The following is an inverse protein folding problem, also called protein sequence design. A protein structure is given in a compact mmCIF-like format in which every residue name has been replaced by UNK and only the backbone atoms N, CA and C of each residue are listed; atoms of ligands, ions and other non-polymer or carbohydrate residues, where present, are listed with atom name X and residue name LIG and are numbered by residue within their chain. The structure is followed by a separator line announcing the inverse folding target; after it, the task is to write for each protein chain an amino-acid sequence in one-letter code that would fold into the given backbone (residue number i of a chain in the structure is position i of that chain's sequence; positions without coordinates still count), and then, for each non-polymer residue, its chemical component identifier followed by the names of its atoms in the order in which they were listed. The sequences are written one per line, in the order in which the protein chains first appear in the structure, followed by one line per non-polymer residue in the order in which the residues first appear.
data_IF_078162178056
#
_entry.id   IF_078162178056
#
_cell.length_a   1.000
_cell.length_b   1.000
_cell.length_c   1.000
_cell.angle_alpha   90.00
_cell.angle_beta   90.00
_cell.angle_gamma   90.00
#
_symmetry.space_group_name_H-M   'P 1'
#
loop_
_entity.id
_entity.type
_entity.pdbx_description
1 polymer ?
#
# COMPACT_ATOMS: atom_id res chain seq x y z
N UNK A 1 42.26 9.42 -45.51
CA UNK A 1 42.00 10.09 -44.31
C UNK A 1 40.92 9.85 -44.19
N UNK A 2 39.52 8.69 -44.78
CA UNK A 2 38.31 8.09 -44.30
C UNK A 2 38.69 6.93 -44.05
N UNK A 3 39.39 5.98 -44.22
CA UNK A 3 39.70 4.50 -44.00
C UNK A 3 40.61 4.65 -41.90
N UNK A 4 41.14 5.87 -41.51
CA UNK A 4 41.18 5.96 -40.43
C UNK A 4 40.19 6.38 -39.63
N UNK A 5 39.52 7.44 -40.04
CA UNK A 5 38.21 8.09 -39.95
C UNK A 5 37.04 6.59 -39.07
N UNK A 6 36.89 6.24 -39.91
CA UNK A 6 36.55 5.00 -40.20
C UNK A 6 36.45 3.59 -39.07
N UNK A 7 37.57 3.95 -38.91
CA UNK A 7 38.25 2.50 -37.65
C UNK A 7 38.18 3.35 -36.50
N UNK A 8 38.42 4.31 -36.54
CA UNK A 8 38.18 5.12 -35.04
C UNK A 8 36.12 5.11 -34.47
N UNK A 9 36.04 5.08 -35.50
CA UNK A 9 34.09 4.84 -35.44
C UNK A 9 33.58 3.94 -35.16
N UNK A 10 34.34 2.78 -35.62
CA UNK A 10 34.19 1.19 -35.20
C UNK A 10 34.73 0.93 -33.89
N UNK A 11 35.83 1.54 -33.31
CA UNK A 11 36.34 1.22 -32.44
C UNK A 11 35.55 1.87 -30.89
N UNK A 12 35.08 3.09 -31.54
CA UNK A 12 34.29 3.76 -30.51
C UNK A 12 32.74 3.03 -30.18
N UNK A 13 32.25 2.09 -31.15
CA UNK A 13 30.64 1.86 -31.30
C UNK A 13 31.06 0.52 -30.69
N UNK A 14 32.55 0.12 -30.79
CA UNK A 14 32.62 -1.03 -29.72
C UNK A 14 32.85 -0.81 -28.34
N UNK A 15 33.19 0.03 -27.88
CA UNK A 15 33.57 0.66 -26.13
C UNK A 15 31.81 1.29 -26.11
N UNK A 16 30.85 1.31 -27.07
CA UNK A 16 29.71 1.84 -26.45
C UNK A 16 28.53 0.77 -26.37
N UNK A 17 29.27 -0.74 -26.65
CA UNK A 17 28.28 -2.27 -26.67
C UNK A 17 28.86 -2.62 -25.14
N UNK A 18 30.04 -2.18 -24.34
CA UNK A 18 30.05 -2.74 -22.72
C UNK A 18 29.54 -2.12 -22.11
N UNK A 19 29.03 -1.22 -21.67
CA UNK A 19 27.90 -0.58 -21.14
C UNK A 19 26.36 -1.00 -20.67
N UNK A 20 26.27 -2.30 -20.74
CA UNK A 20 24.93 -3.24 -20.58
C UNK A 20 25.51 -3.69 -18.74
N UNK A 21 25.78 -3.26 -17.76
CA UNK A 21 25.61 -3.48 -16.70
C UNK A 21 24.53 -4.03 -15.98
N UNK A 22 24.55 -5.46 -16.11
CA UNK A 22 23.86 -5.97 -15.69
C UNK A 22 23.73 -6.02 -14.14
N UNK A 23 22.99 -4.98 -13.49
CA UNK A 23 23.02 -4.90 -12.00
C UNK A 23 22.17 -5.65 -11.54
N UNK A 24 22.58 -6.92 -11.01
CA UNK A 24 21.71 -7.74 -9.76
C UNK A 24 20.18 -6.96 -9.38
N UNK A 25 19.05 -7.49 -9.38
CA UNK A 25 18.19 -7.09 -9.17
C UNK A 25 18.80 -7.15 -7.24
N UNK A 26 17.98 -6.05 -6.64
CA UNK A 26 17.88 -6.13 -4.82
C UNK A 26 17.22 -6.89 -4.44
N UNK A 27 17.55 -8.18 -4.58
CA UNK A 27 16.55 -8.96 -3.22
C UNK A 27 16.97 -9.13 -2.04
N UNK A 28 16.05 -8.49 -0.67
CA UNK A 28 16.37 -8.50 0.72
C UNK A 28 15.07 -8.87 1.42
N UNK A 29 15.87 -9.80 2.96
CA UNK A 29 14.49 -9.41 3.77
C UNK A 29 15.02 -9.21 5.33
N UNK A 30 14.07 -8.55 5.34
CA UNK A 30 14.22 -8.40 7.23
C UNK A 30 14.48 -9.40 8.17
N UNK A 31 14.84 -9.81 8.63
CA UNK A 31 15.77 -11.09 9.30
C UNK A 31 14.94 -10.64 10.88
N UNK A 32 14.99 -9.62 11.36
CA UNK A 32 14.95 -8.43 12.39
C UNK A 32 13.93 -7.58 12.57
N UNK A 33 12.79 -7.27 12.82
CA UNK A 33 12.22 -6.19 13.11
C UNK A 33 12.11 -5.91 14.56
N UNK A 34 12.63 -5.47 15.57
CA UNK A 34 12.15 -5.53 16.58
C UNK A 34 11.67 -3.73 17.04
N UNK A 35 10.68 -3.52 17.72
CA UNK A 35 10.56 -1.90 18.41
C UNK A 35 9.85 -1.90 19.52
N UNK A 36 10.54 -0.71 19.79
CA UNK A 36 9.98 -0.51 21.32
C UNK A 36 9.80 0.91 21.25
N UNK A 37 8.16 0.93 21.98
CA UNK A 37 7.63 2.17 21.68
C UNK A 37 7.09 3.06 22.96
N UNK A 38 7.68 3.82 23.49
CA UNK A 38 7.51 4.61 24.78
C UNK A 38 6.61 5.96 24.71
N UNK A 39 5.47 5.38 25.19
CA UNK A 39 4.57 6.62 25.19
C UNK A 39 4.47 7.57 26.45
N UNK A 40 4.96 9.01 26.40
CA UNK A 40 5.35 9.97 27.58
C UNK A 40 4.01 10.91 27.64
N UNK A 41 3.52 11.41 29.09
CA UNK A 41 2.73 11.94 29.67
C UNK A 41 2.71 13.42 28.82
N UNK A 42 3.59 13.89 28.26
CA UNK A 42 3.50 14.67 26.88
C UNK A 42 2.70 14.51 25.75
N UNK A 43 2.14 12.96 25.90
CA UNK A 43 1.67 12.86 24.31
C UNK A 43 2.77 12.15 23.20
N UNK A 44 4.32 12.80 23.55
CA UNK A 44 5.07 12.47 22.54
C UNK A 44 5.07 10.54 22.61
N UNK A 45 5.76 9.97 21.40
CA UNK A 45 6.62 8.55 21.34
C UNK A 45 7.59 8.30 21.09
N UNK A 46 8.63 7.60 21.74
CA UNK A 46 10.06 7.80 21.70
C UNK A 46 10.19 6.50 21.04
N UNK A 47 10.34 6.09 20.22
CA UNK A 47 10.35 5.07 19.22
C UNK A 47 11.81 4.71 18.77
N UNK A 48 11.94 3.57 19.44
CA UNK A 48 13.19 2.21 18.89
C UNK A 48 13.32 1.46 17.57
N UNK A 49 13.89 1.37 16.54
CA UNK A 49 13.95 0.30 16.03
C UNK A 49 15.32 -0.48 16.15
N UNK A 50 14.94 -1.64 16.09
CA UNK A 50 16.22 -2.23 15.66
C UNK A 50 16.28 -3.15 14.60
N UNK A 51 16.77 -3.17 13.74
CA UNK A 51 16.34 -3.53 12.42
C UNK A 51 17.62 -4.65 11.65
N UNK A 52 17.50 -5.47 11.37
CA UNK A 52 18.63 -6.58 10.91
C UNK A 52 17.97 -6.84 9.47
N UNK A 53 18.78 -6.50 8.70
CA UNK A 53 18.66 -6.31 6.98
C UNK A 53 19.90 -7.42 6.33
N UNK A 54 18.93 -8.57 5.55
CA UNK A 54 20.22 -9.43 4.98
C UNK A 54 19.97 -9.67 3.15
N UNK A 55 21.00 -9.06 3.15
CA UNK A 55 20.87 -8.93 1.08
C UNK A 55 21.03 -10.53 0.74
N UNK A 56 19.87 -11.40 0.06
CA UNK A 56 20.00 -12.07 -0.75
C UNK A 56 20.74 -11.75 -2.04
N UNK A 57 20.14 -11.30 -3.33
CA UNK A 57 21.30 -10.30 -4.39
C UNK A 57 21.42 -9.38 -4.75
N UNK A 58 22.16 -8.99 -4.87
CA UNK A 58 22.77 -7.23 -5.27
C UNK A 58 23.39 -6.59 -3.90
N UNK A 59 23.36 -5.38 -3.74
CA UNK A 59 23.47 -4.84 -2.44
C UNK A 59 22.68 -3.27 -2.12
N UNK A 60 22.67 -3.08 -1.50
CA UNK A 60 22.21 -1.85 -0.60
C UNK A 60 23.25 -0.85 -0.64
N UNK A 61 23.07 -0.12 -1.38
CA UNK A 61 24.45 0.59 -1.68
C UNK A 61 24.33 2.32 -0.76
N UNK A 62 23.13 2.91 -1.08
CA UNK A 62 22.54 4.21 -0.88
C UNK A 62 21.76 4.21 0.37
N UNK A 63 20.74 3.48 0.61
CA UNK A 63 20.08 3.72 2.19
C UNK A 63 19.65 2.53 2.43
N UNK A 64 19.01 1.88 3.58
CA UNK A 64 17.52 1.23 3.49
C UNK A 64 16.19 2.68 4.52
N UNK A 65 15.26 2.50 3.88
CA UNK A 65 14.16 3.16 4.27
C UNK A 65 13.57 2.68 5.29
N UNK A 66 13.21 3.75 6.30
CA UNK A 66 12.00 3.30 7.25
C UNK A 66 11.37 3.82 6.94
N UNK A 67 9.87 3.54 7.07
CA UNK A 67 8.48 4.20 7.26
C UNK A 67 8.33 4.86 9.10
N UNK A 68 8.09 6.11 9.08
CA UNK A 68 7.46 6.50 10.12
C UNK A 68 5.65 6.64 10.48
N UNK A 69 5.45 6.85 11.34
CA UNK A 69 3.78 6.68 11.36
C UNK A 69 2.82 8.26 11.57
N UNK A 70 3.87 9.39 11.25
CA UNK A 70 3.17 10.90 11.50
C UNK A 70 4.15 11.45 10.65
N UNK A 71 3.94 12.99 10.06
CA UNK A 71 4.86 13.92 9.75
C UNK A 71 6.42 14.48 10.85
N UNK A 72 5.47 14.49 12.12
CA UNK A 72 5.82 15.41 13.08
C UNK A 72 6.93 14.51 13.81
N UNK A 73 8.03 14.10 13.56
CA UNK A 73 9.17 13.21 13.81
C UNK A 73 10.32 13.59 13.88
N UNK A 74 11.13 13.74 14.83
CA UNK A 74 12.75 13.74 15.33
C UNK A 74 13.62 12.96 14.85
N UNK A 75 14.26 12.47 14.46
CA UNK A 75 15.51 11.47 14.80
C UNK A 75 16.60 11.78 15.65
N UNK A 76 16.62 11.25 16.85
CA UNK A 76 17.11 11.36 17.71
C UNK A 76 18.49 10.80 17.51
N UNK A 77 18.63 9.48 16.56
CA UNK A 77 19.88 8.62 16.89
C UNK A 77 19.78 7.54 15.51
N UNK A 78 20.83 7.28 14.56
CA UNK A 78 21.01 6.48 13.61
C UNK A 78 22.11 6.06 14.01
N UNK A 79 22.26 4.52 13.92
CA UNK A 79 23.79 3.84 13.94
C UNK A 79 23.98 2.53 13.35
N UNK A 80 24.66 2.27 13.35
CA UNK A 80 25.14 1.01 12.67
C UNK A 80 25.90 -0.55 13.87
N UNK A 81 25.05 -0.82 14.54
CA UNK A 81 25.23 -1.87 15.57
C UNK A 81 26.40 -2.75 15.73
N UNK A 82 27.58 -3.70 14.53
CA UNK A 82 28.41 -4.11 14.80
C UNK A 82 29.74 -3.27 14.55
N UNK A 83 29.29 -2.09 14.19
CA UNK A 83 30.45 -0.75 14.23
C UNK A 83 30.30 -0.08 15.30
N UNK A 84 29.38 0.27 15.76
CA UNK A 84 28.84 1.23 16.70
C UNK A 84 28.45 2.65 16.54
N UNK A 85 29.02 2.54 14.86
CA UNK A 85 29.14 3.79 14.09
C UNK A 85 28.34 4.74 14.11
N UNK A 86 27.82 6.22 14.29
CA UNK A 86 26.85 6.92 13.34
C UNK A 86 27.17 7.22 12.10
N UNK A 87 25.70 7.00 11.74
CA UNK A 87 25.02 6.49 10.06
C UNK A 87 24.82 7.98 9.92
N UNK A 88 24.91 8.77 8.48
CA UNK A 88 24.34 9.33 7.96
C UNK A 88 22.90 8.82 7.88
N UNK A 89 21.81 10.45 7.43
CA UNK A 89 20.43 9.60 7.60
C UNK A 89 19.45 11.24 6.82
N UNK A 90 18.48 10.36 6.21
CA UNK A 90 18.19 11.89 5.17
C UNK A 90 16.37 11.18 6.16
N UNK A 91 16.14 12.48 6.74
CA UNK A 91 14.32 12.81 7.03
C UNK A 91 13.54 13.29 5.38
N UNK A 92 12.68 12.55 5.29
CA UNK A 92 11.59 12.76 4.41
C UNK A 92 9.95 12.81 4.99
N UNK A 93 9.65 13.92 4.41
CA UNK A 93 8.39 14.50 4.74
C UNK A 93 7.31 14.50 3.60
N UNK A 94 6.51 14.34 3.20
CA UNK A 94 5.58 14.57 1.86
C UNK A 94 4.09 14.77 2.24
N UNK A 95 3.00 14.92 1.56
CA UNK A 95 1.91 14.58 2.58
C UNK A 95 1.19 13.64 2.78
N UNK A 96 1.44 12.68 2.45
CA UNK A 96 1.20 11.36 2.95
C UNK A 96 2.35 10.08 3.33
N UNK A 97 3.26 10.50 3.34
CA UNK A 97 4.65 9.75 2.91
C UNK A 97 5.67 10.55 4.02
N UNK A 98 6.32 9.71 5.42
CA UNK A 98 6.88 9.64 6.31
C UNK A 98 8.30 8.98 6.24
N UNK A 99 9.47 9.06 6.07
CA UNK A 99 10.26 8.09 5.85
C UNK A 99 11.90 8.76 6.83
N UNK A 100 12.73 7.50 7.22
CA UNK A 100 13.79 8.08 7.58
C UNK A 100 15.26 6.83 6.64
N UNK A 101 15.89 7.85 5.64
CA UNK A 101 16.28 6.90 5.10
C UNK A 101 17.70 7.05 5.24
N UNK A 102 18.04 5.72 6.17
CA UNK A 102 19.82 4.76 6.93
C UNK A 102 20.89 5.08 5.84
N UNK A 103 21.42 5.84 5.41
CA UNK A 103 23.12 5.24 4.72
C UNK A 103 23.49 4.63 5.51
N UNK A 104 24.18 3.02 4.71
CA UNK A 104 25.06 2.18 5.54
C UNK A 104 26.85 2.97 5.41
N UNK A 105 27.31 2.63 6.46
CA UNK A 105 28.63 2.92 6.59
C UNK A 105 29.64 2.44 5.47
N UNK A 106 29.10 0.93 4.83
CA UNK A 106 29.30 0.49 3.83
C UNK A 106 28.74 -0.16 2.92
N UNK A 107 28.57 -0.58 1.96
CA UNK A 107 28.21 -1.25 0.84
C UNK A 107 27.26 -2.48 1.67
N UNK A 108 26.01 -3.00 1.85
CA UNK A 108 26.02 -4.16 2.23
C UNK A 108 25.36 -5.03 0.56
N UNK A 109 26.22 -6.59 0.49
CA UNK A 109 26.50 -7.05 -0.30
C UNK A 109 25.19 -8.44 -0.10
N UNK A 110 25.53 -9.40 -1.22
CA UNK A 110 24.64 -10.20 -1.30
C UNK A 110 25.48 -11.68 -0.29
N UNK A 111 24.70 -12.35 0.59
CA UNK A 111 25.10 -12.74 1.65
C UNK A 111 25.21 -12.19 3.17
N UNK A 112 25.72 -10.77 2.85
CA UNK A 112 25.56 -10.08 4.12
C UNK A 112 24.30 -9.30 5.06
N UNK A 113 24.66 -9.23 6.60
CA UNK A 113 23.67 -8.68 7.14
C UNK A 113 23.98 -7.49 7.78
N UNK A 114 23.23 -6.47 8.49
CA UNK A 114 23.58 -5.24 8.57
C UNK A 114 22.28 -5.21 9.68
N UNK A 115 22.52 -4.61 11.33
CA UNK A 115 22.35 -4.34 11.93
C UNK A 115 21.59 -2.50 11.94
N UNK A 116 20.44 -1.92 12.18
CA UNK A 116 20.61 -0.31 12.34
C UNK A 116 19.72 -0.38 13.58
N UNK A 117 20.39 0.93 14.26
CA UNK A 117 19.61 1.20 15.30
C UNK A 117 19.08 2.50 15.04
N UNK A 118 17.92 2.80 14.75
CA UNK A 118 16.88 4.18 14.57
C UNK A 118 16.25 4.21 16.10
N UNK A 119 16.73 5.75 16.47
CA UNK A 119 15.66 6.24 17.34
C UNK A 119 14.96 7.37 17.18
N UNK A 120 13.74 7.85 17.42
CA UNK A 120 12.84 8.43 16.91
C UNK A 120 11.87 9.26 17.83
N UNK A 121 11.84 10.32 18.05
CA UNK A 121 10.40 11.28 18.65
C UNK A 121 9.27 11.68 17.69
N UNK A 122 8.14 11.03 18.08
CA UNK A 122 7.09 10.94 17.14
C UNK A 122 6.18 12.04 18.15
N UNK A 123 5.46 13.17 17.68
CA UNK A 123 4.67 13.79 18.44
C UNK A 123 3.62 14.01 17.40
N UNK A 124 2.51 14.43 18.36
CA UNK A 124 1.15 14.67 17.34
C UNK A 124 0.71 13.29 16.50
N UNK A 125 0.63 12.25 17.56
CA UNK A 125 0.19 11.19 16.84
C UNK A 125 -0.73 10.18 17.81
N UNK A 126 -1.08 11.01 19.11
CA UNK A 126 -2.00 10.12 19.98
C UNK A 126 -3.24 11.02 19.79
N UNK A 127 -4.39 10.57 19.56
CA UNK A 127 -5.89 10.55 18.75
C UNK A 127 -6.56 10.26 20.07
N UNK A 128 -7.71 11.23 20.13
CA UNK A 128 -8.91 11.30 21.12
C UNK A 128 -9.67 9.77 20.36
N UNK A 129 -10.06 8.37 21.40
CA UNK A 129 -10.80 7.27 20.87
C UNK A 129 -12.32 7.49 20.82
N UNK A 130 -12.52 7.70 19.52
CA UNK A 130 -14.38 7.93 19.39
C UNK A 130 -15.07 6.62 19.57
N UNK A 131 -14.45 5.57 19.49
CA UNK A 131 -14.88 4.17 19.85
C UNK A 131 -14.65 4.15 20.93
N UNK A 132 -14.57 4.96 22.24
CA UNK A 132 -14.39 4.16 23.79
C UNK A 132 -13.78 6.29 24.25
N UNK A 133 -15.00 6.82 24.69
CA UNK A 133 -15.13 7.87 25.12
C UNK A 133 -14.53 7.91 26.47
N UNK A 134 -13.76 9.40 26.51
CA UNK A 134 -12.68 9.23 27.59
C UNK A 134 -11.18 8.76 27.49
N UNK A 135 -11.08 7.95 26.55
CA UNK A 135 -9.36 7.26 26.20
C UNK A 135 -9.24 8.50 24.91
N UNK A 136 -8.23 7.80 24.97
CA UNK A 136 -6.75 8.49 24.09
C UNK A 136 -6.38 6.99 23.44
N UNK A 137 -5.74 7.22 21.82
CA UNK A 137 -5.28 6.01 21.71
C UNK A 137 -4.56 6.25 20.31
N UNK A 138 -3.84 5.32 19.82
CA UNK A 138 -3.09 5.42 18.21
C UNK A 138 -3.22 4.49 17.51
N UNK A 139 -2.68 4.46 16.33
CA UNK A 139 -2.41 3.21 15.51
C UNK A 139 -1.37 3.19 15.20
N UNK A 140 -0.70 2.06 15.10
CA UNK A 140 0.44 1.43 14.53
C UNK A 140 0.04 0.65 13.29
N UNK A 141 0.67 1.06 11.98
CA UNK A 141 0.89 -0.26 10.57
C UNK A 141 1.93 -0.25 10.73
N UNK A 142 2.40 -1.69 10.62
CA UNK A 142 3.43 -2.05 9.92
C UNK A 142 3.49 -2.31 8.75
N UNK A 143 3.88 -2.36 7.69
CA UNK A 143 4.04 -2.98 6.07
C UNK A 143 5.26 -3.37 5.92
N UNK A 144 5.13 -4.63 5.54
CA UNK A 144 6.55 -5.02 4.69
C UNK A 144 7.40 -3.95 3.93
N UNK A 145 8.62 -4.09 3.74
CA UNK A 145 9.33 -3.57 3.02
C UNK A 145 8.89 -4.21 1.42
N UNK A 146 9.52 -2.94 0.40
CA UNK A 146 9.31 -3.30 -0.81
C UNK A 146 10.85 -3.52 -1.47
N UNK A 147 10.46 -4.40 -2.74
CA UNK A 147 11.97 -4.42 -3.49
C UNK A 147 11.50 -4.14 -4.37
N UNK A 148 12.68 -3.74 -5.24
CA UNK A 148 13.23 -3.22 -6.58
C UNK A 148 12.13 -3.88 -7.47
N UNK A 149 12.02 -4.97 -7.46
CA UNK A 149 11.13 -6.06 -8.48
C UNK A 149 9.19 -5.62 -8.27
N UNK A 150 9.04 -4.62 -6.79
CA UNK A 150 7.98 -4.36 -6.67
C UNK A 150 7.25 -5.22 -5.74
N UNK A 151 7.63 -6.28 -5.38
CA UNK A 151 7.09 -7.25 -4.63
C UNK A 151 7.51 -7.00 -3.27
N UNK A 152 6.97 -7.34 -1.99
CA UNK A 152 6.88 -6.80 -0.59
C UNK A 152 7.69 -8.10 0.24
N UNK A 153 9.27 -7.56 0.76
CA UNK A 153 9.69 -8.61 1.94
C UNK A 153 9.01 -9.02 2.39
N UNK A 154 9.15 -10.38 3.02
CA UNK A 154 9.28 -10.69 4.50
C UNK A 154 10.39 -10.33 5.58
N UNK A 155 9.34 -9.95 6.60
CA UNK A 155 10.11 -10.07 7.99
C UNK A 155 10.07 -11.35 9.06
N UNK A 156 11.50 -12.16 8.85
CA UNK A 156 11.54 -13.10 9.65
C UNK A 156 10.83 -13.45 10.84
N UNK A 157 11.53 -12.35 12.09
CA UNK A 157 10.62 -11.77 12.92
C UNK A 157 10.34 -10.18 13.30
N UNK A 158 9.13 -10.43 13.93
CA UNK A 158 8.76 -9.06 13.96
C UNK A 158 8.03 -9.22 15.75
N UNK A 159 8.85 -8.22 16.49
CA UNK A 159 8.48 -7.50 17.88
C UNK A 159 8.14 -6.74 17.93
N UNK A 160 7.15 -6.51 19.11
CA UNK A 160 7.17 -4.76 19.28
C UNK A 160 6.76 -4.88 21.11
N UNK A 161 7.37 -4.06 21.63
CA UNK A 161 6.81 -3.79 23.11
C UNK A 161 5.97 -2.13 22.73
N UNK A 162 4.95 -2.19 23.49
CA UNK A 162 4.54 -0.84 23.46
C UNK A 162 4.49 -0.71 25.08
N UNK A 163 5.04 0.61 25.44
CA UNK A 163 5.46 1.35 27.08
C UNK A 163 4.23 2.20 27.45
N UNK A 164 3.19 1.83 27.92
CA UNK A 164 1.94 3.17 28.72
C UNK A 164 2.62 3.94 29.18
N UNK A 165 1.80 5.13 29.18
CA UNK A 165 2.58 6.40 30.25
C UNK A 165 2.49 5.55 31.64
N UNK A 166 2.60 5.98 32.51
CA UNK A 166 2.75 5.87 34.06
C UNK A 166 1.69 6.22 35.05
N UNK A 167 1.17 5.26 35.74
CA UNK A 167 -0.07 4.63 36.17
C UNK A 167 -1.38 4.30 35.11
N UNK A 168 -1.12 3.62 34.56
CA UNK A 168 -2.21 3.37 33.46
C UNK A 168 -2.41 1.75 34.11
N UNK A 169 -3.34 1.58 34.15
CA UNK A 169 -3.78 0.33 34.98
C UNK A 169 -3.99 -1.08 33.79
N UNK A 170 -3.49 -1.81 33.40
CA UNK A 170 -4.08 -3.22 32.58
C UNK A 170 -5.50 -3.00 32.39
N UNK A 171 -6.71 -3.38 33.23
CA UNK A 171 -8.10 -3.27 33.15
C UNK A 171 -8.61 -1.87 32.37
N UNK A 172 -7.56 -0.58 32.13
CA UNK A 172 -8.35 0.56 31.75
C UNK A 172 -7.52 0.42 29.92
N UNK A 173 -6.66 -0.29 29.79
CA UNK A 173 -6.42 -0.46 28.41
C UNK A 173 -7.55 -1.37 27.33
N UNK A 174 -7.52 -0.69 26.15
CA UNK A 174 -8.68 -1.46 25.36
C UNK A 174 -7.12 -1.58 23.87
N UNK A 175 -6.92 -2.08 22.86
CA UNK A 175 -6.38 -2.82 22.03
C UNK A 175 -6.83 -3.68 21.07
N UNK A 176 -6.23 -3.75 19.83
CA UNK A 176 -6.43 -4.37 18.74
C UNK A 176 -4.98 -4.87 17.85
N UNK A 177 -4.70 -6.02 17.41
CA UNK A 177 -5.48 -7.22 17.89
C UNK A 177 -4.77 -7.71 19.26
N UNK A 178 -5.55 -8.57 19.65
CA UNK A 178 -5.28 -9.09 21.18
C UNK A 178 -3.81 -9.23 21.23
N UNK A 179 -2.84 -8.93 22.32
CA UNK A 179 -1.94 -8.93 22.83
C UNK A 179 -1.03 -10.42 22.71
N UNK A 180 -0.50 -10.29 22.39
CA UNK A 180 0.61 -12.00 22.84
C UNK A 180 1.04 -11.63 24.22
N UNK A 181 1.51 -11.05 24.67
CA UNK A 181 1.60 -10.59 26.47
C UNK A 181 1.45 -9.69 26.45
N UNK A 182 1.18 -9.14 28.03
CA UNK A 182 1.55 -7.86 28.90
C UNK A 182 2.03 -8.05 30.53
N UNK A 183 3.01 -7.20 30.59
CA UNK A 183 3.72 -7.35 31.88
C UNK A 183 4.02 -5.69 32.77
N UNK A 184 4.52 -5.67 33.41
CA UNK A 184 5.27 -4.43 33.95
C UNK A 184 6.75 -4.35 33.62
N UNK A 185 7.28 -3.20 33.17
CA UNK A 185 8.87 -2.62 33.33
C UNK A 185 8.76 -1.37 33.52
N UNK A 186 9.68 -1.12 34.33
CA UNK A 186 9.73 0.01 35.09
C UNK A 186 8.46 1.09 35.83
N UNK A 187 7.30 0.27 36.63
CA UNK A 187 6.28 0.66 36.87
C UNK A 187 5.31 1.26 35.82
N UNK A 188 5.54 0.21 34.65
CA UNK A 188 4.35 1.06 33.44
C UNK A 188 3.95 -0.68 33.06
N UNK A 189 3.11 -0.18 32.47
CA UNK A 189 2.01 -1.43 31.77
C UNK A 189 2.71 -1.80 30.37
N UNK A 190 3.33 -2.70 30.31
CA UNK A 190 3.57 -2.88 28.85
C UNK A 190 2.53 -3.93 27.77
N UNK A 191 2.62 -3.45 26.44
CA UNK A 191 1.81 -4.67 25.55
C UNK A 191 2.65 -4.74 24.50
N UNK A 192 2.53 -6.55 24.69
CA UNK A 192 3.91 -7.00 23.55
C UNK A 192 2.91 -7.82 22.57
N UNK A 193 3.48 -7.89 21.23
CA UNK A 193 3.11 -8.70 20.09
C UNK A 193 4.40 -9.40 19.47
N UNK A 194 4.28 -10.57 19.06
CA UNK A 194 5.21 -11.24 18.11
C UNK A 194 4.45 -12.23 17.05
N UNK A 195 5.41 -11.74 15.64
CA UNK A 195 4.96 -11.89 14.63
C UNK A 195 6.04 -12.78 13.98
N UNK A 196 5.79 -13.65 12.69
CA UNK A 196 6.91 -14.54 12.26
C UNK A 196 6.43 -14.81 10.93
N UNK A 197 7.78 -14.52 9.97
CA UNK A 197 7.23 -14.33 8.47
C UNK A 197 6.25 -13.58 7.97
N UNK A 198 6.30 -12.32 8.79
CA UNK A 198 5.18 -11.60 8.39
C UNK A 198 5.76 -10.61 6.93
N UNK A 199 4.73 -11.46 6.46
CA UNK A 199 4.28 -10.79 4.73
C UNK A 199 3.33 -9.54 4.15
N UNK A 200 1.77 -9.35 5.09
CA UNK A 200 1.18 -8.67 5.03
C UNK A 200 0.99 -7.27 6.18
N UNK A 201 0.14 -6.28 6.17
CA UNK A 201 0.27 -5.32 7.12
C UNK A 201 -0.17 -5.42 8.30
N UNK A 202 1.11 -5.46 9.66
CA UNK A 202 0.53 -5.40 11.09
C UNK A 202 0.19 -4.79 11.55
N UNK A 203 -1.32 -4.55 11.91
CA UNK A 203 -2.18 -2.74 12.22
C UNK A 203 -1.95 -3.29 13.96
N UNK A 204 -1.48 -2.69 14.85
CA UNK A 204 -1.42 -2.44 16.13
C UNK A 204 -2.84 -1.11 16.76
N UNK A 205 -3.77 -1.25 17.27
CA UNK A 205 -4.44 -0.39 18.05
C UNK A 205 -4.25 -0.30 19.74
N UNK A 206 -3.79 0.87 20.27
CA UNK A 206 -4.13 0.84 21.41
C UNK A 206 -4.69 1.84 21.75
N UNK A 207 -5.43 1.89 23.05
CA UNK A 207 -6.46 2.70 23.44
C UNK A 207 -6.20 2.66 25.45
N UNK A 208 -5.88 3.88 26.07
CA UNK A 208 -6.02 3.78 27.65
C UNK A 208 -6.78 5.31 27.83
N UNK A 209 -7.05 5.36 29.36
CA UNK A 209 -7.74 7.19 29.57
C UNK A 209 -7.02 8.13 29.32
N UNK A 210 -8.09 8.86 28.73
CA UNK A 210 -6.87 10.10 28.49
C UNK A 210 -6.36 10.89 29.29
N UNK A 211 -6.72 10.63 30.81
CA UNK A 211 -6.28 11.81 31.92
C UNK A 211 -4.38 11.41 32.33
N UNK A 212 -3.89 10.17 31.24
CA UNK A 212 -2.70 9.66 31.54
C UNK A 212 -1.55 10.43 30.04
N UNK A 213 -2.00 11.10 29.47
CA UNK A 213 -1.63 12.22 28.40
C UNK A 213 -2.56 13.33 28.35
N UNK A 214 -1.26 14.66 27.90
CA UNK A 214 -1.63 16.16 28.33
C UNK A 214 -2.33 16.36 26.87
N UNK A 215 -1.29 16.24 26.03
CA UNK A 215 -1.48 16.57 24.43
C UNK A 215 -2.21 15.35 23.59
N UNK A 216 -3.72 15.19 23.72
CA UNK A 216 -4.47 14.89 22.27
C UNK A 216 -4.55 15.81 21.39
N UNK A 217 -4.54 14.96 19.80
CA UNK A 217 -4.51 15.43 18.71
C UNK A 217 -6.00 16.03 18.71
N UNK A 218 -6.35 16.76 19.08
CA UNK A 218 -7.97 17.53 18.11
C UNK A 218 -7.58 17.29 16.31
N UNK A 219 -8.17 17.09 15.69
CA UNK A 219 -8.51 17.18 14.76
C UNK A 219 -8.80 18.73 14.31
N UNK A 220 -7.88 19.31 13.08
CA UNK A 220 -8.11 20.89 13.06
C UNK A 220 -9.79 20.86 12.36
N UNK A 221 -10.93 21.41 13.69
CA UNK A 221 -11.69 21.85 13.32
C UNK A 221 -11.25 22.87 12.27
N UNK A 222 -11.54 23.14 10.59
CA UNK A 222 -11.38 24.74 10.05
C UNK A 222 -11.70 25.59 10.96
N UNK A 223 -11.30 26.99 10.91
CA UNK A 223 -11.76 27.69 11.96
C UNK A 223 -12.68 28.62 10.68
N UNK A 224 -14.32 28.82 11.39
CA UNK A 224 -14.91 29.23 11.12
C UNK A 224 -15.18 30.52 10.34
N UNK A 225 -14.40 31.20 11.43
CA UNK A 225 -13.70 32.13 11.44
C UNK A 225 -13.34 33.01 9.96
N UNK A 226 -11.84 32.36 9.97
CA UNK A 226 -11.48 32.13 8.27
C UNK A 226 -12.17 31.85 7.46
N UNK A 227 -13.34 31.21 7.48
CA UNK A 227 -13.78 31.06 6.25
C UNK A 227 -15.21 32.33 5.82
N UNK A 228 -15.58 32.70 6.78
CA UNK A 228 -16.55 33.63 6.71
C UNK A 228 -15.53 34.82 6.10
N UNK A 229 -14.57 35.53 6.93
CA UNK A 229 -13.57 36.76 6.74
C UNK A 229 -13.34 36.82 5.15
N UNK A 230 -13.02 35.14 4.29
CA UNK A 230 -12.47 35.25 3.05
C UNK A 230 -14.06 35.10 2.25
N UNK A 231 -14.97 34.73 2.47
CA UNK A 231 -16.15 34.66 1.72
C UNK A 231 -16.90 36.01 2.02
N UNK A 232 -16.69 36.88 3.03
CA UNK A 232 -16.70 38.35 2.98
C UNK A 232 -15.75 39.33 1.75
N UNK A 233 -14.92 38.74 1.79
CA UNK A 233 -13.97 39.64 0.85
C UNK A 233 -14.27 39.32 -0.16
N UNK A 234 -14.43 37.37 -0.90
CA UNK A 234 -15.03 37.34 -1.89
C UNK A 234 -16.20 37.74 -2.57
N UNK A 235 -17.42 37.83 -1.68
CA UNK A 235 -18.49 38.46 -2.04
C UNK A 235 -18.81 39.66 -2.83
N UNK A 236 -17.70 40.77 -2.57
CA UNK A 236 -17.54 41.94 -3.45
C UNK A 236 -18.03 42.47 -4.97
N UNK A 237 -17.55 41.29 -5.60
CA UNK A 237 -17.99 40.95 -7.14
C UNK A 237 -18.23 40.00 -7.39
N UNK A 238 -19.12 39.76 -8.44
CA UNK A 238 -19.42 38.67 -9.23
C UNK A 238 -20.37 37.87 -8.68
N UNK A 239 -21.93 37.99 -8.73
CA UNK A 239 -22.89 36.68 -8.32
C UNK A 239 -23.11 35.70 -8.98
N UNK A 240 -22.30 35.61 -9.97
CA UNK A 240 -22.31 34.52 -10.84
C UNK A 240 -21.32 33.10 -10.77
N UNK A 241 -20.22 33.49 -10.32
CA UNK A 241 -18.93 32.14 -10.15
C UNK A 241 -19.58 31.53 -8.97
N UNK A 242 -20.17 32.36 -7.86
CA UNK A 242 -20.40 31.84 -6.31
C UNK A 242 -21.07 29.88 -6.72
N UNK A 243 -22.07 30.13 -7.52
CA UNK A 243 -22.68 28.47 -7.71
C UNK A 243 -21.32 27.30 -7.85
N UNK A 244 -20.89 27.74 -8.68
CA UNK A 244 -19.54 26.54 -9.39
C UNK A 244 -18.50 26.11 -7.77
N UNK A 245 -18.02 27.60 -7.28
CA UNK A 245 -17.35 26.98 -6.54
C UNK A 245 -17.61 26.62 -5.03
N UNK A 246 -18.85 27.23 -4.68
CA UNK A 246 -19.74 26.21 -3.57
C UNK A 246 -20.10 24.38 -3.92
N UNK A 247 -20.34 24.25 -4.98
CA UNK A 247 -20.04 22.93 -5.64
C UNK A 247 -19.37 22.52 -5.70
N UNK A 248 -17.77 23.17 -6.37
CA UNK A 248 -16.27 22.61 -6.02
C UNK A 248 -15.83 22.46 -4.84
N UNK A 249 -15.86 23.51 -3.64
CA UNK A 249 -15.74 23.22 -2.19
C UNK A 249 -16.83 22.06 -1.91
N UNK A 250 -18.32 21.72 -1.71
CA UNK A 250 -18.39 20.69 -1.60
C UNK A 250 -17.72 19.17 -2.10
N UNK A 251 -17.92 19.51 -3.35
CA UNK A 251 -17.26 18.06 -3.80
C UNK A 251 -15.95 17.73 -3.47
N UNK A 252 -15.26 18.93 -2.50
CA UNK A 252 -13.94 19.15 -2.24
C UNK A 252 -13.92 18.33 -0.37
N UNK A 253 -15.24 19.09 0.26
CA UNK A 253 -15.29 18.63 1.68
C UNK A 253 -15.32 16.88 1.30
N UNK A 254 -16.94 16.72 0.77
CA UNK A 254 -16.97 15.33 0.53
C UNK A 254 -15.65 14.75 0.25
N UNK A 255 -14.80 14.62 -0.55
CA UNK A 255 -13.84 14.12 -1.24
C UNK A 255 -12.88 14.27 -0.15
N UNK A 256 -12.25 14.73 0.76
CA UNK A 256 -11.65 14.89 1.97
C UNK A 256 -12.15 14.18 3.05
N UNK A 257 -13.45 14.18 3.52
CA UNK A 257 -13.99 13.28 4.61
C UNK A 257 -13.81 11.76 4.33
N UNK A 258 -14.06 11.11 2.76
CA UNK A 258 -14.03 10.18 2.09
C UNK A 258 -12.16 9.37 1.87
N UNK A 259 -11.42 10.38 2.01
CA UNK A 259 -9.87 10.07 2.56
C UNK A 259 -9.79 9.60 3.70
N UNK A 260 -10.22 8.49 4.54
CA UNK A 260 -9.47 7.76 5.22
C UNK A 260 -8.45 8.39 5.89
N UNK A 261 -8.00 8.43 7.16
CA UNK A 261 -6.77 9.08 7.70
C UNK A 261 -5.65 8.24 7.03
N UNK A 262 -4.59 8.93 6.78
CA UNK A 262 -3.25 9.05 6.55
C UNK A 262 -2.81 7.44 6.94
N UNK A 263 -2.95 6.59 5.85
CA UNK A 263 -2.54 5.25 5.78
C UNK A 263 -1.08 5.24 5.01
N UNK A 264 -0.06 4.38 5.71
CA UNK A 264 1.24 4.37 5.21
C UNK A 264 0.89 3.71 3.64
N UNK A 265 1.53 3.98 2.83
CA UNK A 265 1.86 3.76 1.47
C UNK A 265 2.78 3.07 0.95
N UNK A 266 2.72 1.86 0.75
CA UNK A 266 3.95 0.77 0.44
C UNK A 266 4.72 1.61 -0.71
N UNK A 267 5.81 1.47 -0.97
CA UNK A 267 7.14 2.10 -1.68
C UNK A 267 6.37 2.14 -3.18
N UNK A 268 6.99 2.93 -3.99
CA UNK A 268 6.77 2.65 -5.17
C UNK A 268 7.90 3.00 -5.90
N UNK A 269 8.74 1.91 -7.07
CA UNK A 269 9.28 2.18 -7.95
C UNK A 269 8.44 2.55 -9.26
N UNK A 270 8.73 3.10 -10.10
CA UNK A 270 8.37 2.97 -11.60
C UNK A 270 9.46 1.52 -12.26
N UNK A 271 8.34 0.52 -12.46
CA UNK A 271 9.42 -0.41 -13.45
C UNK A 271 8.95 0.48 -14.58
N UNK A 272 9.80 0.66 -15.28
CA UNK A 272 9.62 1.05 -17.55
C UNK A 272 8.38 -0.27 -17.42
N UNK A 273 7.50 0.06 -17.31
CA UNK A 273 6.35 -0.70 -17.74
C UNK A 273 6.78 -1.33 -19.58
N UNK A 274 5.96 -2.23 -20.70
CA UNK A 274 5.67 -2.18 -21.58
C UNK A 274 5.02 -0.92 -22.24
N UNK A 275 4.59 0.18 -20.81
CA UNK A 275 3.08 0.63 -21.47
C UNK A 275 2.00 -0.06 -21.11
N UNK A 276 1.12 0.55 -21.32
CA UNK A 276 -0.26 -0.01 -21.47
C UNK A 276 -0.61 -1.83 -21.71
N UNK A 277 -1.11 -2.77 -21.63
CA UNK A 277 -1.37 -3.53 -21.86
C UNK A 277 -2.56 -3.59 -23.08
N UNK A 278 -2.75 -3.20 -24.69
CA UNK A 278 -3.16 -3.05 -25.51
C UNK A 278 -4.05 -4.16 -26.23
N UNK A 279 -4.94 -4.82 -26.54
CA UNK A 279 -5.84 -5.78 -26.95
C UNK A 279 -6.78 -6.47 -25.86
N UNK A 280 -6.49 -6.11 -24.92
CA UNK A 280 -7.59 -6.53 -23.68
C UNK A 280 -9.24 -6.58 -24.54
N UNK A 281 -9.84 -8.03 -24.38
CA UNK A 281 -11.49 -8.17 -25.21
C UNK A 281 -12.17 -7.18 -24.29
N UNK A 282 -13.55 -6.86 -24.72
CA UNK A 282 -14.04 -5.97 -23.85
C UNK A 282 -15.10 -6.78 -22.78
N UNK A 283 -14.92 -8.03 -22.32
CA UNK A 283 -15.46 -8.48 -21.65
C UNK A 283 -14.08 -8.91 -19.98
N UNK A 284 -12.68 -8.88 -20.55
CA UNK A 284 -11.50 -8.56 -19.85
C UNK A 284 -11.43 -7.93 -19.32
N UNK A 285 -11.47 -6.02 -20.03
CA UNK A 285 -11.63 -4.51 -19.97
C UNK A 285 -12.85 -4.18 -18.70
N UNK A 286 -13.81 -4.97 -19.29
CA UNK A 286 -14.71 -4.71 -18.15
C UNK A 286 -14.99 -4.97 -16.46
N UNK A 287 -13.76 -6.55 -16.62
CA UNK A 287 -13.45 -7.35 -15.56
C UNK A 287 -12.35 -6.24 -14.92
N UNK A 288 -11.31 -5.81 -15.47
CA UNK A 288 -10.34 -5.69 -14.73
C UNK A 288 -10.95 -3.47 -14.71
N UNK A 289 -11.88 -3.18 -15.13
CA UNK A 289 -12.33 -2.15 -14.65
C UNK A 289 -12.92 -2.09 -13.31
N UNK A 290 -13.32 -3.39 -13.06
CA UNK A 290 -14.29 -3.34 -12.31
C UNK A 290 -15.65 -3.42 -11.94
N UNK A 291 -15.99 -3.63 -13.19
CA UNK A 291 -17.55 -3.67 -13.22
C UNK A 291 -18.55 -4.81 -12.64
N UNK A 292 -19.46 -4.60 -12.36
CA UNK A 292 -20.07 -5.21 -11.52
C UNK A 292 -20.30 -6.77 -11.90
N UNK A 293 -20.02 -7.88 -11.46
CA UNK A 293 -20.25 -9.05 -11.91
C UNK A 293 -21.19 -9.55 -12.83
N UNK A 294 -22.51 -9.19 -12.42
CA UNK A 294 -23.63 -9.21 -13.31
C UNK A 294 -23.11 -9.02 -14.47
N UNK A 295 -22.80 -7.71 -14.47
CA UNK A 295 -22.97 -7.01 -15.60
C UNK A 295 -21.56 -7.66 -17.05
N UNK A 296 -20.44 -8.00 -16.19
CA UNK A 296 -19.69 -8.74 -17.01
C UNK A 296 -20.28 -10.36 -17.67
N UNK A 297 -20.92 -11.18 -17.17
CA UNK A 297 -21.65 -12.24 -17.48
C UNK A 297 -22.75 -11.72 -18.19
N UNK A 298 -23.35 -10.67 -18.17
CA UNK A 298 -24.37 -10.39 -19.38
C UNK A 298 -23.57 -10.16 -20.72
N UNK A 299 -22.66 -9.52 -20.27
CA UNK A 299 -21.38 -8.64 -21.76
C UNK A 299 -21.03 -10.38 -22.36
N UNK A 300 -20.84 -11.52 -21.45
CA UNK A 300 -20.57 -13.08 -22.02
C UNK A 300 -22.03 -13.68 -22.90
N UNK A 301 -22.81 -13.47 -22.31
CA UNK A 301 -24.18 -13.60 -22.80
C UNK A 301 -24.39 -13.01 -23.79
N UNK A 302 -24.44 -12.11 -24.42
CA UNK A 302 -24.98 -11.15 -25.35
C UNK A 302 -23.62 -11.76 -26.51
N UNK A 303 -22.24 -11.97 -25.92
CA UNK A 303 -21.38 -12.31 -26.80
C UNK A 303 -21.71 -13.55 -27.63
N UNK A 304 -22.21 -14.88 -26.60
CA UNK A 304 -22.38 -15.76 -27.19
C UNK A 304 -23.92 -15.87 -28.23
N UNK A 305 -24.91 -14.72 -27.28
CA UNK A 305 -26.45 -14.64 -28.64
C UNK A 305 -25.97 -14.10 -29.90
N UNK A 306 -24.67 -12.97 -29.90
CA UNK A 306 -24.50 -12.40 -31.27
C UNK A 306 -23.80 -13.61 -31.92
N UNK A 307 -23.14 -14.47 -31.31
CA UNK A 307 -22.10 -16.07 -32.07
C UNK A 307 -23.37 -16.54 -32.22
N UNK A 308 -24.62 -16.64 -32.12
CA UNK A 308 -25.77 -17.60 -32.62
C UNK A 308 -25.17 -18.75 -31.72
N UNK A 309 -24.26 -19.14 -30.73
CA UNK A 309 -24.46 -20.18 -30.26
C UNK A 309 -25.11 -20.78 -29.11
N UNK A 310 -25.81 -19.40 -28.82
CA UNK A 310 -26.84 -19.45 -27.54
C UNK A 310 -27.98 -18.62 -28.05
N UNK A 311 -29.81 -19.30 -27.50
CA UNK A 311 -31.17 -18.33 -27.80
C UNK A 311 -31.52 -18.18 -26.60
N UNK A 312 -32.32 -17.39 -26.47
CA UNK A 312 -33.01 -17.14 -25.07
C UNK A 312 -34.11 -17.64 -25.43
N UNK A 313 -34.93 -18.92 -24.28
CA UNK A 313 -36.13 -19.56 -24.29
C UNK A 313 -37.18 -18.92 -23.77
N UNK A 314 -36.44 -18.00 -22.71
CA UNK A 314 -37.72 -17.30 -21.60
C UNK A 314 -36.70 -15.81 -20.81
N UNK A 315 -37.41 -15.35 -20.65
CA UNK A 315 -36.70 -13.54 -20.36
C UNK A 315 -36.83 -13.80 -18.18
N UNK A 316 -38.00 -14.22 -17.64
CA UNK A 316 -38.66 -14.23 -17.03
C UNK A 316 -39.55 -15.92 -16.15
N UNK A 317 -38.61 -17.11 -15.97
CA UNK A 317 -37.46 -17.10 -15.53
C UNK A 317 -36.22 -17.15 -16.65
N UNK A 318 -35.04 -16.58 -16.49
CA UNK A 318 -33.59 -16.82 -17.48
C UNK A 318 -33.87 -18.06 -18.28
N UNK A 319 -34.13 -18.53 -19.08
CA UNK A 319 -33.74 -19.78 -20.00
C UNK A 319 -33.29 -19.72 -20.77
N UNK A 320 -32.27 -20.58 -21.02
CA UNK A 320 -31.01 -20.22 -22.65
C UNK A 320 -31.47 -21.89 -23.17
N UNK A 321 -31.09 -21.74 -24.59
CA UNK A 321 -30.71 -23.21 -25.29
C UNK A 321 -29.18 -23.09 -26.02
N UNK A 322 -28.39 -24.22 -25.93
CA UNK A 322 -27.05 -24.10 -26.84
C UNK A 322 -27.32 -24.62 -28.19
N UNK A 323 -27.00 -23.74 -28.97
CA UNK A 323 -26.96 -24.08 -30.62
C UNK A 323 -26.27 -24.47 -30.76
N UNK A 324 -25.39 -25.60 -31.41
CA UNK A 324 -24.80 -25.84 -32.18
C UNK A 324 -24.05 -24.82 -33.42
N UNK A 325 -22.73 -24.17 -33.19
CA UNK A 325 -21.97 -23.55 -34.21
C UNK A 325 -20.49 -23.87 -34.27
N UNK A 326 -19.71 -23.32 -35.78
CA UNK A 326 -18.90 -23.56 -35.56
C UNK A 326 -17.79 -22.59 -35.04
N UNK A 327 -18.39 -21.42 -34.73
CA UNK A 327 -17.84 -19.95 -34.50
C UNK A 327 -17.00 -20.52 -33.67
N UNK A 328 -15.64 -19.72 -33.97
CA UNK A 328 -14.56 -19.59 -32.66
C UNK A 328 -14.92 -18.72 -31.06
N UNK A 329 -15.15 -19.65 -30.50
CA UNK A 329 -15.45 -19.30 -28.86
C UNK A 329 -14.04 -18.86 -28.26
N UNK A 330 -14.11 -17.66 -27.66
CA UNK A 330 -13.25 -17.27 -26.45
C UNK A 330 -13.10 -17.98 -25.08
N UNK A 331 -12.38 -18.41 -24.59
CA UNK A 331 -11.91 -18.93 -23.11
C UNK A 331 -13.23 -18.78 -22.04
N UNK A 332 -13.36 -17.64 -22.15
CA UNK A 332 -14.81 -17.66 -21.07
C UNK A 332 -16.06 -17.65 -21.46
N UNK A 333 -16.47 -17.75 -22.84
CA UNK A 333 -17.41 -17.98 -23.56
C UNK A 333 -17.80 -19.49 -23.49
N UNK A 334 -16.67 -20.16 -23.73
CA UNK A 334 -16.51 -21.49 -24.05
C UNK A 334 -16.81 -21.82 -22.34
N UNK A 335 -16.15 -21.61 -21.55
CA UNK A 335 -16.69 -21.83 -20.06
C UNK A 335 -17.78 -21.69 -19.66
N UNK A 336 -18.78 -20.64 -20.26
CA UNK A 336 -20.01 -20.01 -19.67
C UNK A 336 -21.07 -20.88 -20.80
N UNK A 337 -21.19 -21.38 -21.56
CA UNK A 337 -21.37 -22.93 -21.93
C UNK A 337 -22.00 -24.09 -21.17
N UNK A 338 -20.43 -24.05 -20.79
CA UNK A 338 -20.55 -24.95 -19.68
C UNK A 338 -21.58 -25.36 -17.96
N UNK A 339 -22.10 -23.88 -18.42
CA UNK A 339 -22.68 -23.53 -16.97
C UNK A 339 -24.23 -23.40 -17.39
N UNK A 340 -24.93 -23.50 -18.40
CA UNK A 340 -26.11 -23.94 -18.87
C UNK A 340 -26.56 -25.33 -18.89
N UNK A 341 -27.37 -25.40 -17.82
CA UNK A 341 -27.92 -26.98 -17.35
C UNK A 341 -28.87 -27.33 -18.42
N UNK A 342 -29.09 -28.53 -18.57
CA UNK A 342 -29.81 -29.18 -19.84
C UNK A 342 -31.66 -28.47 -19.88
N UNK A 343 -32.07 -28.20 -18.37
CA UNK A 343 -33.01 -27.39 -18.56
C UNK A 343 -33.28 -26.18 -18.50
N UNK A 344 -32.43 -25.46 -19.19
CA UNK A 344 -31.49 -23.71 -19.76
C UNK A 344 -31.54 -23.29 -18.62
N UNK A 345 -31.35 -23.66 -17.47
CA UNK A 345 -31.04 -22.80 -16.47
C UNK A 345 -29.54 -22.19 -16.06
N UNK A 346 -29.08 -21.81 -15.30
CA UNK A 346 -27.59 -21.11 -15.26
C UNK A 346 -27.31 -21.75 -13.75
N UNK A 347 -26.19 -22.58 -13.83
CA UNK A 347 -25.60 -23.09 -12.82
C UNK A 347 -24.49 -21.62 -11.93
N UNK A 348 -24.98 -21.02 -10.98
CA UNK A 348 -24.20 -20.05 -10.15
C UNK A 348 -23.04 -20.67 -9.70
N UNK A 349 -22.22 -21.86 -9.38
CA UNK A 349 -20.99 -22.35 -8.95
C UNK A 349 -20.31 -22.00 -10.32
N UNK A 350 -20.79 -22.51 -11.50
CA UNK A 350 -19.69 -22.59 -12.40
C UNK A 350 -19.74 -21.07 -12.89
N UNK A 351 -20.77 -20.09 -12.91
CA UNK A 351 -20.70 -18.41 -13.29
C UNK A 351 -19.56 -18.10 -12.26
N UNK A 352 -19.27 -18.44 -11.18
CA UNK A 352 -18.29 -17.74 -10.08
C UNK A 352 -17.13 -18.37 -10.95
N UNK A 353 -17.07 -19.37 -11.23
CA UNK A 353 -15.40 -20.26 -11.73
C UNK A 353 -15.29 -19.96 -13.22
N UNK A 354 -16.24 -19.27 -13.87
CA UNK A 354 -15.73 -18.59 -14.89
C UNK A 354 -15.23 -17.29 -14.41
N UNK A 355 -15.64 -16.70 -13.68
CA UNK A 355 -15.27 -15.04 -13.28
C UNK A 355 -13.56 -15.42 -12.77
N UNK A 356 -13.49 -16.28 -12.34
CA UNK A 356 -12.04 -16.40 -11.84
C UNK A 356 -10.85 -16.78 -13.03
N UNK A 357 -11.89 -17.63 -13.86
CA UNK A 357 -10.83 -18.17 -14.84
C UNK A 357 -10.45 -16.75 -15.93
N UNK A 358 -11.40 -15.71 -15.70
CA UNK A 358 -10.92 -14.62 -16.45
C UNK A 358 -9.67 -14.26 -15.74
N UNK A 359 -9.88 -13.44 -14.38
CA UNK A 359 -9.00 -12.96 -13.68
C UNK A 359 -7.86 -13.57 -13.58
N UNK A 360 -7.37 -14.96 -13.49
CA UNK A 360 -6.22 -16.00 -13.79
C UNK A 360 -5.60 -15.64 -14.90
N UNK A 361 -6.41 -15.03 -16.21
CA UNK A 361 -6.21 -15.04 -17.58
C UNK A 361 -5.54 -13.82 -18.08
N UNK A 362 -6.28 -12.91 -16.93
CA UNK A 362 -5.94 -11.24 -17.14
C UNK A 362 -4.99 -10.98 -16.29
N UNK A 363 -4.43 -12.00 -15.67
CA UNK A 363 -3.45 -11.91 -14.43
C UNK A 363 -1.74 -12.19 -14.97
N UNK A 364 -2.24 -12.72 -15.83
CA UNK A 364 -1.31 -13.26 -17.05
C UNK A 364 -0.73 -12.83 -17.97
N UNK A 365 -2.16 -11.89 -18.89
CA UNK A 365 -1.87 -10.57 -19.77
C UNK A 365 -1.35 -9.54 -19.44
N UNK A 366 -1.23 -9.41 -17.80
CA UNK A 366 -0.68 -8.33 -17.51
C UNK A 366 0.66 -8.11 -16.88
N UNK A 367 1.32 -9.24 -16.73
CA UNK A 367 2.77 -9.77 -16.22
C UNK A 367 3.55 -8.87 -17.48
N UNK A 368 4.22 -7.84 -17.07
CA UNK A 368 5.19 -6.99 -17.35
C UNK A 368 4.40 -5.26 -18.35
N UNK A 369 3.23 -5.64 -18.02
CA UNK A 369 2.33 -4.27 -18.29
C UNK A 369 2.09 -3.38 -17.26
N UNK A 370 1.87 -2.14 -17.24
CA UNK A 370 1.50 -1.23 -16.07
C UNK A 370 -0.32 -1.03 -15.90
N UNK A 371 -0.26 -2.04 -14.57
CA UNK A 371 -1.88 -1.90 -14.53
C UNK A 371 -2.36 -0.94 -14.35
N UNK A 372 -2.08 0.42 -14.08
CA UNK A 372 -2.69 1.76 -13.89
C UNK A 372 -2.60 2.13 -15.55
N UNK A 373 -1.83 2.31 -16.21
CA UNK A 373 -2.11 2.92 -17.66
C UNK A 373 -3.02 1.64 -18.16
N UNK A 374 -2.98 0.40 -18.29
CA UNK A 374 -3.69 -0.27 -19.15
C UNK A 374 -5.35 0.27 -18.32
N UNK A 375 -5.53 0.54 -17.43
CA UNK A 375 -6.82 0.32 -17.24
C UNK A 375 -7.01 1.90 -17.28
N UNK A 376 -6.49 3.18 -17.60
CA UNK A 376 -6.39 4.58 -18.01
C UNK A 376 -6.60 4.48 -19.37
N UNK A 377 -5.83 3.61 -20.31
CA UNK A 377 -6.52 3.52 -21.68
C UNK A 377 -6.91 3.10 -22.46
#
# INVERSE_FOLDING_TARGET
MYRKIFVFIIILLIIFQFQNTCGQTLIYHIVKLHVVDYVEKDGSMHITYNITVKVDSGAIRRYLSVGIFGPDFDVIEAREIETGALISYEKRVSENEYYVYLTPSKPIYSGESRTFLLKIILRRHIYEDKENPGNAGFILKFYPWKLSSGEYTVTKEFKIKIILPEGVNKGEVKNYPNYDNIFIENNRIVLYWERYDLKDVFEIGVSFPKKYVENVVQPEQPDIWDQIINFIVGLGGFGCCTIFFIVFIIISIVSSQLRGKSSYVSPRFAIEGLGPRKGLTAVEAAYLLELPYEKVLTMILFSTLKKGVVRIKSTAPLLLEKVESKVRLRYYERRFLKCIKEDGSLDKNCLANTLMLIDRTLSRKLRGYSYIETKKY
#
